data_IF_557418062380
#
_entry.id   IF_557418062380
#
_cell.length_a   1.000
_cell.length_b   1.000
_cell.length_c   1.000
_cell.angle_alpha   90.00
_cell.angle_beta   90.00
_cell.angle_gamma   90.00
#
_symmetry.space_group_name_H-M   'P 1'
#
loop_
_entity.id
_entity.type
_entity.pdbx_description
1 polymer ?
#
# COMPACT_ATOMS: atom_id res chain seq x y z
N UNK A 1 -18.65 -82.46 61.82
CA UNK A 1 -17.25 -82.41 61.97
C UNK A 1 -15.78 -82.76 60.64
N UNK A 2 -15.60 -81.81 60.44
CA UNK A 2 -14.65 -80.90 60.48
C UNK A 2 -14.83 -79.49 59.58
N UNK A 3 -15.51 -77.98 60.05
CA UNK A 3 -15.45 -77.12 59.21
C UNK A 3 -14.37 -76.57 58.55
N UNK A 4 -14.50 -75.46 57.58
CA UNK A 4 -13.86 -74.67 56.75
C UNK A 4 -12.50 -75.09 56.24
N UNK A 5 -11.63 -74.17 55.57
CA UNK A 5 -12.51 -72.85 54.53
C UNK A 5 -11.57 -73.30 53.31
N UNK A 6 -12.32 -72.12 52.37
CA UNK A 6 -11.76 -71.46 51.44
C UNK A 6 -10.02 -71.37 50.49
N UNK A 7 -10.00 -71.90 49.32
CA UNK A 7 -8.91 -71.44 48.71
C UNK A 7 -9.88 -71.06 46.97
N UNK A 8 -9.09 -69.98 46.70
CA UNK A 8 -9.42 -68.99 45.50
C UNK A 8 -9.68 -69.77 44.39
N UNK A 9 -10.87 -69.50 43.35
CA UNK A 9 -10.73 -69.62 42.50
C UNK A 9 -9.53 -69.43 41.08
N UNK A 10 -8.95 -69.79 40.75
CA UNK A 10 -7.52 -69.13 40.20
C UNK A 10 -8.07 -69.27 38.53
N UNK A 11 -9.34 -69.18 37.94
CA UNK A 11 -10.21 -68.85 36.64
C UNK A 11 -10.43 -67.49 36.73
N UNK A 12 -10.63 -66.61 37.92
CA UNK A 12 -11.33 -65.62 37.98
C UNK A 12 -10.22 -64.77 37.67
N UNK A 13 -8.99 -64.55 38.52
CA UNK A 13 -7.98 -63.79 38.17
C UNK A 13 -7.42 -63.36 36.53
N UNK A 14 -7.44 -64.87 36.10
CA UNK A 14 -6.61 -64.59 34.58
C UNK A 14 -7.67 -64.06 33.25
N UNK A 15 -9.21 -64.25 33.82
CA UNK A 15 -9.74 -63.30 33.04
C UNK A 15 -10.08 -61.97 33.33
N UNK A 16 -9.64 -61.50 34.13
CA UNK A 16 -9.64 -60.15 35.04
C UNK A 16 -8.72 -59.29 34.14
N UNK A 17 -7.13 -60.43 34.52
CA UNK A 17 -6.06 -59.56 33.76
C UNK A 17 -5.68 -59.33 32.61
N UNK A 18 -6.22 -59.80 31.75
CA UNK A 18 -6.35 -59.88 30.03
C UNK A 18 -7.13 -58.63 29.73
N UNK A 19 -8.45 -58.65 30.14
CA UNK A 19 -8.76 -57.56 29.60
C UNK A 19 -8.46 -56.12 30.57
N UNK A 20 -7.59 -55.92 31.51
CA UNK A 20 -7.45 -54.67 31.91
C UNK A 20 -5.88 -54.41 30.86
N UNK A 21 -5.20 -55.33 30.53
CA UNK A 21 -3.90 -55.27 29.84
C UNK A 21 -5.25 -54.92 28.52
N UNK A 22 -5.94 -55.11 28.12
CA UNK A 22 -6.04 -54.66 26.35
C UNK A 22 -7.03 -53.26 26.72
N UNK A 23 -7.32 -52.84 27.64
CA UNK A 23 -8.03 -52.05 28.00
C UNK A 23 -6.69 -50.72 28.26
N UNK A 24 -5.92 -51.18 28.76
CA UNK A 24 -4.77 -50.57 28.75
C UNK A 24 -3.70 -50.02 27.62
N UNK A 25 -3.97 -50.48 26.47
CA UNK A 25 -3.25 -50.57 25.52
C UNK A 25 -4.08 -49.71 24.47
N UNK A 26 -6.06 -50.13 24.32
CA UNK A 26 -6.96 -48.41 23.71
C UNK A 26 -6.51 -47.47 24.60
N UNK A 27 -6.27 -47.36 25.74
CA UNK A 27 -6.42 -46.03 26.56
C UNK A 27 -4.88 -45.43 26.23
N UNK A 28 -3.97 -46.09 25.81
CA UNK A 28 -2.55 -45.16 25.70
C UNK A 28 -2.17 -45.13 24.21
N UNK A 29 -3.25 -46.10 23.18
CA UNK A 29 -3.30 -45.45 22.00
C UNK A 29 -3.89 -44.21 21.58
N UNK A 30 -5.14 -44.43 22.89
CA UNK A 30 -6.03 -42.97 22.39
C UNK A 30 -5.53 -41.95 23.09
N UNK A 31 -4.58 -42.04 23.99
CA UNK A 31 -4.06 -40.67 24.41
C UNK A 31 -2.75 -40.30 23.60
N UNK A 32 -1.76 -41.08 23.14
CA UNK A 32 -1.07 -41.26 22.43
C UNK A 32 -1.41 -40.24 21.40
N UNK A 33 -2.35 -40.67 20.32
CA UNK A 33 -3.29 -40.20 19.07
C UNK A 33 -3.50 -38.63 19.47
N UNK A 34 -4.55 -38.29 20.77
CA UNK A 34 -5.07 -37.23 21.45
C UNK A 34 -3.33 -36.39 21.27
N UNK A 35 -2.71 -36.78 21.80
CA UNK A 35 -1.25 -36.06 22.17
C UNK A 35 -0.60 -35.31 21.24
N UNK A 36 -0.65 -36.80 20.26
CA UNK A 36 0.30 -36.70 18.23
C UNK A 36 -0.41 -35.49 17.73
N UNK A 37 -1.88 -35.08 18.07
CA UNK A 37 -2.61 -34.50 17.46
C UNK A 37 -2.62 -32.91 18.05
N UNK A 38 -2.53 -33.07 19.24
CA UNK A 38 -2.38 -31.39 20.46
C UNK A 38 -1.26 -31.04 19.51
N UNK A 39 -0.15 -31.72 19.66
CA UNK A 39 1.42 -31.12 19.32
C UNK A 39 1.63 -30.84 18.14
N UNK A 40 1.03 -31.34 16.83
CA UNK A 40 0.84 -31.14 15.04
C UNK A 40 -0.38 -29.57 15.32
N UNK A 41 -1.24 -29.92 15.94
CA UNK A 41 -2.18 -28.49 16.21
C UNK A 41 -1.11 -26.99 16.43
N UNK A 42 -0.86 -27.47 18.30
CA UNK A 42 0.03 -26.41 18.32
C UNK A 42 1.36 -26.04 17.37
N UNK A 43 2.12 -26.78 16.79
CA UNK A 43 2.94 -26.59 16.03
C UNK A 43 2.32 -25.72 14.33
N UNK A 44 1.18 -26.11 14.01
CA UNK A 44 0.53 -25.76 12.97
C UNK A 44 0.65 -24.37 13.13
N UNK A 45 -0.26 -23.76 14.60
CA UNK A 45 -0.46 -22.41 14.66
C UNK A 45 0.70 -21.48 14.95
N UNK A 46 2.34 -21.78 15.42
CA UNK A 46 3.47 -21.25 14.96
C UNK A 46 3.90 -20.86 13.77
N UNK A 47 3.44 -22.11 13.10
CA UNK A 47 4.18 -21.78 11.43
C UNK A 47 3.24 -20.68 10.68
N UNK A 48 1.95 -20.88 10.83
CA UNK A 48 0.68 -19.63 10.19
C UNK A 48 1.19 -18.73 11.08
N UNK A 49 1.30 -18.26 11.97
CA UNK A 49 1.81 -17.03 12.72
C UNK A 49 3.28 -16.21 11.82
N UNK A 50 4.41 -17.36 11.94
CA UNK A 50 5.71 -16.69 11.37
C UNK A 50 5.00 -16.36 9.50
N UNK A 51 4.59 -17.64 8.93
CA UNK A 51 4.13 -17.15 7.21
C UNK A 51 3.45 -15.61 7.23
N UNK A 52 2.37 -15.42 7.84
CA UNK A 52 1.55 -14.35 8.26
C UNK A 52 2.62 -13.10 8.72
N UNK A 53 3.62 -12.86 9.23
CA UNK A 53 4.35 -11.95 9.74
C UNK A 53 5.10 -11.98 8.53
N UNK A 54 5.88 -12.68 7.45
CA UNK A 54 6.67 -12.81 7.12
C UNK A 54 5.57 -11.59 5.53
N UNK A 55 4.63 -12.68 4.92
CA UNK A 55 4.12 -11.59 4.23
C UNK A 55 3.50 -10.55 4.31
N UNK A 56 3.23 -10.08 5.62
CA UNK A 56 2.69 -8.73 6.07
C UNK A 56 3.94 -7.93 6.06
N UNK A 57 5.40 -8.35 6.06
CA UNK A 57 6.64 -7.61 5.43
C UNK A 57 6.74 -7.08 4.19
N UNK A 58 6.93 -8.45 3.32
CA UNK A 58 6.58 -7.95 1.43
C UNK A 58 5.71 -7.13 1.40
N UNK A 59 4.29 -7.17 1.78
CA UNK A 59 3.17 -6.31 1.39
C UNK A 59 3.58 -4.68 2.16
N UNK A 60 4.32 -4.31 2.64
CA UNK A 60 4.09 -3.14 3.37
C UNK A 60 4.62 -2.13 2.40
N UNK A 61 6.09 -2.30 1.35
CA UNK A 61 6.41 -1.51 0.49
C UNK A 61 5.40 -1.24 -0.68
N UNK A 62 4.76 -2.08 -1.07
CA UNK A 62 3.20 -1.58 -1.65
C UNK A 62 2.17 -0.63 -1.47
N UNK A 63 1.89 -0.99 -0.14
CA UNK A 63 1.27 -0.04 0.22
C UNK A 63 1.98 0.88 1.23
N UNK A 64 3.21 1.19 1.13
CA UNK A 64 3.50 2.76 1.20
C UNK A 64 3.70 3.51 -0.02
N UNK A 65 3.56 2.91 -1.09
CA UNK A 65 3.66 3.75 -2.28
C UNK A 65 2.25 3.84 -2.88
N UNK A 66 1.54 3.57 -2.34
CA UNK A 66 -0.27 3.78 -2.48
C UNK A 66 -0.49 4.88 -1.49
N UNK A 67 -0.07 4.93 0.23
CA UNK A 67 -0.49 5.70 1.23
C UNK A 67 0.07 6.89 0.76
N UNK A 68 1.71 7.03 0.26
CA UNK A 68 2.72 8.28 -0.39
C UNK A 68 2.05 9.02 -1.63
N UNK A 69 1.19 8.21 -2.38
CA UNK A 69 0.36 8.88 -3.94
C UNK A 69 -0.52 9.67 -2.94
N UNK A 70 -1.43 9.06 -2.42
CA UNK A 70 -2.85 9.63 -1.49
C UNK A 70 -2.24 10.45 -0.99
N UNK A 71 -1.71 10.47 -0.08
CA UNK A 71 -1.11 11.89 0.66
C UNK A 71 -0.24 13.07 -0.11
N UNK A 72 0.27 12.56 -1.12
CA UNK A 72 0.94 13.59 -2.66
C UNK A 72 -0.17 13.99 -2.98
N UNK A 73 -1.54 13.70 -3.59
CA UNK A 73 -2.74 14.40 -3.55
C UNK A 73 -3.35 15.09 -2.79
N UNK A 74 -2.95 15.41 -1.36
CA UNK A 74 -3.75 16.36 -0.40
C UNK A 74 -5.09 15.29 0.38
N UNK A 75 -4.85 14.07 0.16
CA UNK A 75 -5.68 13.12 1.42
C UNK A 75 -5.08 12.69 2.55
N UNK A 76 -6.29 12.97 3.33
CA UNK A 76 -5.93 12.99 4.85
C UNK A 76 -4.98 11.54 5.16
N UNK A 77 -3.90 11.48 6.22
CA UNK A 77 -3.50 10.24 6.39
C UNK A 77 -4.72 8.96 7.02
N UNK A 78 -5.56 9.17 7.71
CA UNK A 78 -6.80 8.19 8.25
C UNK A 78 -7.30 7.75 7.05
N UNK A 79 -7.62 9.15 5.83
CA UNK A 79 -8.42 8.43 4.96
C UNK A 79 -7.76 7.99 3.80
N UNK A 80 -5.95 8.00 3.77
CA UNK A 80 -5.31 7.35 2.77
C UNK A 80 -5.29 5.99 3.13
N UNK A 81 -5.45 5.50 4.50
CA UNK A 81 -5.34 4.23 5.39
C UNK A 81 -6.49 3.47 5.11
N UNK A 82 -7.25 4.07 5.22
CA UNK A 82 -9.31 3.55 4.84
C UNK A 82 -8.90 3.00 3.20
N UNK A 83 -8.57 4.06 2.31
CA UNK A 83 -8.45 3.34 0.91
C UNK A 83 -7.64 2.23 0.91
N UNK A 84 -6.44 2.00 1.66
CA UNK A 84 -5.80 0.71 0.95
C UNK A 84 -6.54 -0.58 2.08
N UNK A 85 -7.32 -0.42 2.73
CA UNK A 85 -8.02 -1.71 3.54
C UNK A 85 -9.06 -1.91 2.44
N UNK A 86 -9.67 -1.07 1.65
CA UNK A 86 -10.11 -0.97 0.78
C UNK A 86 -9.56 -1.79 -0.58
N UNK A 87 -7.95 -1.76 -0.91
CA UNK A 87 -7.29 -1.75 -1.90
C UNK A 87 -7.14 -3.59 -1.70
N UNK A 88 -6.53 -3.89 -0.25
CA UNK A 88 -6.24 -5.19 0.05
C UNK A 88 -6.97 -5.36 1.13
N UNK A 89 -7.85 -6.19 0.86
CA UNK A 89 -9.10 -6.78 1.59
C UNK A 89 -8.23 -7.80 1.77
N UNK A 90 -7.78 -8.96 1.34
CA UNK A 90 -7.44 -10.20 1.73
C UNK A 90 -6.04 -10.47 1.89
N UNK A 91 -5.08 -9.24 1.99
CA UNK A 91 -3.87 -9.21 2.21
C UNK A 91 -3.60 -9.06 3.82
N UNK A 92 -2.96 -9.53 4.60
CA UNK A 92 -2.77 -9.42 6.05
C UNK A 92 -2.48 -7.98 6.34
N UNK A 93 -1.94 -7.38 5.65
CA UNK A 93 -1.39 -5.76 5.66
C UNK A 93 -2.84 -4.77 5.87
N UNK A 94 -3.51 -5.22 5.13
CA UNK A 94 -4.48 -4.56 4.81
C UNK A 94 -5.53 -4.89 6.23
N UNK A 95 -5.62 -6.17 6.88
CA UNK A 95 -6.57 -6.27 8.22
C UNK A 95 -5.82 -5.65 9.16
N UNK A 96 -3.96 -5.37 8.98
CA UNK A 96 -4.00 -4.92 10.29
C UNK A 96 -3.84 -2.79 10.12
N UNK A 97 -4.27 -2.68 8.71
CA UNK A 97 -4.57 -1.40 8.34
C UNK A 97 -6.15 -0.94 9.16
N UNK A 98 -6.88 -1.75 9.33
CA UNK A 98 -8.19 -1.95 9.31
C UNK A 98 -7.94 -1.25 10.95
N UNK A 99 -7.59 -2.25 11.52
CA UNK A 99 -7.63 -2.22 13.54
C UNK A 99 -6.88 -0.81 13.65
N UNK A 100 -5.95 -0.44 12.87
CA UNK A 100 -5.43 0.91 12.92
C UNK A 100 -6.71 1.88 12.80
N UNK A 101 -7.01 2.13 11.78
CA UNK A 101 -8.62 2.50 11.53
C UNK A 101 -9.16 2.33 12.40
N UNK A 102 -9.62 1.47 12.94
CA UNK A 102 -10.51 0.87 14.00
C UNK A 102 -10.00 1.68 15.21
N UNK A 103 -9.02 1.86 15.64
CA UNK A 103 -8.96 2.25 17.07
C UNK A 103 -8.38 3.60 17.11
N UNK A 104 -8.45 4.63 15.47
CA UNK A 104 -8.87 6.26 15.58
C UNK A 104 -10.23 6.05 15.58
N UNK A 105 -11.10 5.63 14.99
CA UNK A 105 -12.61 5.83 15.09
C UNK A 105 -12.66 5.62 16.83
N UNK A 106 -12.50 4.49 17.22
CA UNK A 106 -12.74 4.68 18.67
C UNK A 106 -12.13 5.68 19.70
N UNK A 107 -11.63 6.74 19.11
CA UNK A 107 -11.19 8.12 20.23
C UNK A 107 -9.45 7.87 20.49
N UNK A 108 -8.70 6.52 19.94
CA UNK A 108 -6.96 6.67 20.40
C UNK A 108 -6.78 7.57 19.47
N UNK A 109 -5.46 8.51 19.65
CA UNK A 109 -4.82 9.47 18.57
C UNK A 109 -3.83 8.53 17.67
N UNK A 110 -3.69 8.70 16.74
CA UNK A 110 -3.30 8.40 15.80
C UNK A 110 -1.94 8.02 16.03
N UNK A 111 -1.18 8.81 16.50
CA UNK A 111 0.47 7.95 17.29
C UNK A 111 0.42 6.82 18.29
N UNK A 112 -0.61 6.79 19.12
CA UNK A 112 -1.34 5.84 19.25
C UNK A 112 -1.53 4.36 18.61
N UNK A 113 -2.20 4.59 18.14
CA UNK A 113 -2.73 3.71 16.93
C UNK A 113 -0.98 2.96 16.03
N UNK A 114 -0.69 4.00 15.85
CA UNK A 114 0.54 3.83 14.77
C UNK A 114 1.66 2.51 15.86
N UNK A 115 1.69 3.65 16.78
CA UNK A 115 2.87 2.89 18.36
C UNK A 115 2.23 1.14 18.38
N UNK A 116 0.87 1.10 18.61
CA UNK A 116 -0.06 -0.14 18.70
C UNK A 116 0.63 -1.11 17.13
N UNK A 117 0.21 -0.82 16.02
CA UNK A 117 0.06 -1.07 15.38
C UNK A 117 1.79 -1.80 15.00
N UNK A 118 3.20 -0.79 15.30
CA UNK A 118 4.13 -1.53 15.47
C UNK A 118 4.89 -2.81 16.38
N UNK A 119 3.84 -2.81 17.55
CA UNK A 119 3.61 -3.60 18.95
C UNK A 119 3.35 -5.27 18.11
N UNK A 120 2.82 -4.99 17.28
CA UNK A 120 1.90 -6.15 16.43
C UNK A 120 2.15 -6.84 15.36
N UNK A 121 2.83 -6.19 14.57
CA UNK A 121 4.18 -6.01 13.31
C UNK A 121 5.73 -5.80 13.78
N UNK A 122 6.47 -6.48 14.45
CA UNK A 122 7.65 -6.33 14.92
C UNK A 122 8.65 -6.51 13.97
N UNK A 123 9.05 -5.59 13.76
CA UNK A 123 10.44 -5.34 12.65
C UNK A 123 11.06 -3.64 12.16
N UNK A 124 12.16 -3.90 12.17
CA UNK A 124 12.69 -2.64 11.63
C UNK A 124 12.61 -1.61 10.63
N UNK A 125 11.56 -2.33 9.48
CA UNK A 125 11.46 -1.67 8.64
C UNK A 125 9.85 -0.96 9.28
N UNK A 126 9.13 -1.57 9.84
CA UNK A 126 8.20 -1.08 10.53
C UNK A 126 8.09 0.13 11.00
N UNK A 127 9.13 0.08 11.98
CA UNK A 127 9.78 1.75 13.20
C UNK A 127 9.96 2.46 12.15
N UNK A 128 10.51 2.31 10.98
CA UNK A 128 11.03 3.62 10.07
C UNK A 128 9.68 3.58 9.33
N UNK A 129 8.83 2.69 9.19
CA UNK A 129 7.37 3.44 8.44
C UNK A 129 6.57 3.33 9.23
N UNK A 130 6.87 3.43 10.59
CA UNK A 130 5.61 4.23 11.40
C UNK A 130 5.94 6.09 11.58
N UNK A 131 7.78 5.97 11.73
CA UNK A 131 8.32 7.09 11.76
C UNK A 131 7.90 8.38 10.68
N UNK A 132 8.29 7.60 9.29
CA UNK A 132 7.56 8.12 8.06
C UNK A 132 6.46 8.76 7.85
N UNK A 133 5.45 7.72 8.58
CA UNK A 133 4.56 7.98 8.59
C UNK A 133 3.40 9.15 9.54
N UNK A 134 4.32 9.53 10.72
CA UNK A 134 3.93 10.26 11.88
C UNK A 134 4.88 11.59 10.88
N UNK A 135 6.03 11.66 10.28
CA UNK A 135 6.33 12.77 10.18
C UNK A 135 5.11 13.37 8.71
N UNK A 136 4.96 12.48 7.89
CA UNK A 136 4.14 12.96 6.73
C UNK A 136 2.86 13.31 7.28
N UNK A 137 2.35 12.98 8.96
CA UNK A 137 1.35 13.24 9.42
C UNK A 137 0.99 15.01 9.79
N UNK A 138 2.63 15.12 10.00
CA UNK A 138 3.20 16.81 10.35
C UNK A 138 2.82 18.11 9.17
N UNK A 139 3.48 16.70 8.05
CA UNK A 139 3.85 17.69 6.86
C UNK A 139 2.44 18.19 6.21
N UNK A 140 1.62 16.75 5.86
CA UNK A 140 0.57 16.84 4.88
C UNK A 140 -0.45 18.02 5.27
N UNK A 141 -0.63 18.27 6.85
CA UNK A 141 -1.38 19.41 6.88
C UNK A 141 -0.81 20.85 6.71
N UNK A 142 0.21 20.56 6.42
CA UNK A 142 0.83 21.92 5.79
C UNK A 142 0.79 22.35 4.12
N UNK A 143 1.34 21.07 3.59
CA UNK A 143 1.46 21.01 1.75
C UNK A 143 0.25 21.45 1.00
N UNK A 144 -1.33 21.17 2.02
CA UNK A 144 -2.28 21.45 1.05
C UNK A 144 -2.19 22.67 1.23
N UNK A 145 -2.17 23.58 2.49
CA UNK A 145 -2.80 24.99 2.51
C UNK A 145 -1.57 25.83 1.76
N UNK A 146 -0.05 24.95 1.32
CA UNK A 146 0.39 25.64 0.56
C UNK A 146 -0.02 25.87 -0.96
N UNK A 147 -0.09 24.27 -1.44
CA UNK A 147 -0.56 24.01 -2.40
C UNK A 147 -2.21 24.98 -2.53
N UNK A 148 -2.97 25.40 -1.88
CA UNK A 148 -3.74 26.52 -1.83
C UNK A 148 -3.62 27.54 -2.22
N UNK A 149 -2.61 28.18 -1.76
CA UNK A 149 -1.88 29.52 -1.65
C UNK A 149 -1.21 29.74 -3.15
N UNK A 150 -0.77 28.53 -3.50
CA UNK A 150 0.17 28.79 -4.62
C UNK A 150 -0.94 28.22 -5.91
N UNK A 151 -2.17 27.55 -5.80
CA UNK A 151 -2.94 27.78 -6.92
C UNK A 151 -3.44 28.69 -7.02
N UNK A 152 -4.16 29.75 -6.13
CA UNK A 152 -4.43 30.78 -6.17
C UNK A 152 -3.37 32.00 -7.21
N UNK A 153 -2.25 31.99 -6.46
CA UNK A 153 -1.17 32.40 -7.18
C UNK A 153 -0.68 32.04 -8.52
N UNK A 154 -1.41 31.34 -8.69
CA UNK A 154 -1.54 30.83 -10.40
C UNK A 154 -2.19 31.30 -11.38
N UNK A 155 -3.77 31.09 -10.94
CA UNK A 155 -5.10 31.80 -11.41
C UNK A 155 -4.44 32.92 -12.01
N UNK A 156 -3.81 33.49 -10.68
CA UNK A 156 -3.60 35.14 -11.75
C UNK A 156 -2.49 35.63 -12.36
N UNK A 157 -1.35 34.60 -12.49
CA UNK A 157 -0.40 34.74 -13.89
C UNK A 157 -0.56 33.88 -14.47
N UNK A 158 -1.44 33.46 -14.60
CA UNK A 158 -1.84 32.90 -16.30
C UNK A 158 -3.13 33.64 -16.52
N UNK A 159 -3.82 34.37 -16.22
CA UNK A 159 -4.32 35.70 -16.16
C UNK A 159 -3.56 36.72 -17.18
N UNK A 160 -2.66 37.27 -16.55
CA UNK A 160 -1.52 38.46 -16.76
C UNK A 160 -1.15 37.54 -18.42
N UNK A 161 -1.23 36.25 -18.00
CA UNK A 161 -0.10 35.43 -19.64
C UNK A 161 -1.10 35.33 -20.96
N UNK A 162 -2.45 35.28 -20.53
CA UNK A 162 -3.45 35.41 -21.34
C UNK A 162 -3.16 36.67 -22.13
N UNK A 163 -3.54 37.99 -21.45
CA UNK A 163 -3.27 39.24 -21.50
C UNK A 163 -2.40 39.52 -22.50
N UNK A 164 -1.16 39.11 -22.19
CA UNK A 164 0.37 39.29 -22.64
C UNK A 164 0.51 38.69 -24.38
N UNK A 165 -0.35 37.67 -24.64
CA UNK A 165 -0.45 36.78 -25.89
C UNK A 165 -1.19 37.28 -26.56
N UNK A 166 -2.33 37.70 -26.44
CA UNK A 166 -3.31 38.79 -27.03
C UNK A 166 -2.45 39.90 -28.18
N UNK A 167 -1.47 40.14 -27.52
CA UNK A 167 -0.71 41.29 -28.18
C UNK A 167 0.78 40.99 -29.42
N UNK A 168 0.73 39.71 -29.41
CA UNK A 168 1.77 39.22 -30.17
C UNK A 168 1.53 38.91 -31.65
N UNK A 169 -0.08 38.71 -31.68
CA UNK A 169 -0.55 38.65 -33.20
C UNK A 169 -0.11 39.27 -34.21
N UNK A 170 -0.09 40.92 -33.99
CA UNK A 170 0.06 41.10 -35.19
C UNK A 170 1.40 41.83 -35.69
N UNK A 171 2.31 41.13 -34.76
CA UNK A 171 3.49 40.39 -35.62
C UNK A 171 3.84 39.46 -36.79
N UNK A 172 3.41 38.58 -36.60
CA UNK A 172 3.03 37.48 -37.14
C UNK A 172 3.08 37.71 -38.59
N UNK A 173 1.63 38.55 -38.81
CA UNK A 173 0.77 38.67 -39.95
C UNK A 173 2.20 39.60 -40.82
N UNK A 174 3.41 40.90 -40.30
CA UNK A 174 3.40 41.41 -41.06
C UNK A 174 5.26 40.76 -42.06
N UNK A 175 5.54 39.70 -41.43
CA UNK A 175 6.58 39.05 -42.17
C UNK A 175 6.14 38.14 -43.49
N UNK A 176 4.94 37.92 -43.39
CA UNK A 176 4.24 37.31 -44.82
C UNK A 176 4.42 38.49 -46.10
N UNK A 177 3.83 39.72 -45.70
CA UNK A 177 3.69 40.61 -45.78
C UNK A 177 4.23 41.61 -46.69
N UNK A 178 5.61 41.44 -45.80
CA UNK A 178 7.00 42.27 -46.14
C UNK A 178 7.91 41.25 -47.67
N UNK A 179 7.38 40.21 -47.14
CA UNK A 179 7.86 38.66 -48.06
C UNK A 179 7.19 38.69 -49.30
N UNK A 180 6.08 39.38 -49.41
CA UNK A 180 5.78 39.12 -50.74
C UNK A 180 5.64 40.56 -51.72
N UNK A 181 5.35 41.67 -51.01
CA UNK A 181 5.81 43.08 -51.51
C UNK A 181 7.35 42.61 -52.40
N UNK A 182 8.49 42.12 -51.12
CA UNK A 182 9.82 42.75 -51.92
C UNK A 182 10.03 41.99 -53.22
N UNK A 183 9.67 40.59 -53.51
CA UNK A 183 9.95 40.18 -55.12
C UNK A 183 8.75 40.21 -55.95
N UNK A 184 7.68 40.84 -55.53
CA UNK A 184 6.97 41.85 -56.44
C UNK A 184 7.49 42.59 -57.01
N UNK A 185 8.07 43.61 -56.07
CA UNK A 185 8.69 44.54 -56.68
C UNK A 185 10.00 44.79 -57.55
N UNK A 186 10.91 43.68 -57.36
CA UNK A 186 12.42 42.51 -56.94
C UNK A 186 11.96 42.25 -58.69
N UNK A 187 11.11 41.29 -58.90
CA UNK A 187 11.24 40.32 -60.41
C UNK A 187 11.17 41.70 -61.47
N UNK A 188 10.11 42.46 -61.62
CA UNK A 188 9.94 43.24 -62.99
C UNK A 188 11.15 44.52 -63.07
N UNK A 189 11.61 44.59 -61.53
CA UNK A 189 13.48 45.44 -61.97
C UNK A 189 14.52 44.50 -62.71
N UNK A 190 14.68 43.43 -62.35
CA UNK A 190 15.22 42.23 -63.13
C UNK A 190 15.45 41.80 -64.21
N UNK A 191 13.77 41.70 -64.77
CA UNK A 191 13.15 41.67 -65.96
C UNK A 191 12.98 42.26 -66.66
N UNK A 192 13.13 43.96 -66.60
CA UNK A 192 13.47 44.98 -67.65
C UNK A 192 14.78 45.02 -67.46
N UNK A 193 15.97 44.69 -66.17
CA UNK A 193 17.14 45.05 -66.65
C UNK A 193 17.93 44.25 -67.32
N UNK A 194 17.61 42.28 -67.45
CA UNK A 194 18.09 41.54 -68.19
C UNK A 194 17.89 41.73 -69.90
N UNK A 195 16.78 42.06 -70.27
CA UNK A 195 15.88 42.32 -71.35
C UNK A 195 16.42 43.38 -71.87
N UNK A 196 17.03 44.45 -71.48
CA UNK A 196 17.77 45.59 -72.02
C UNK A 196 19.67 44.82 -72.17
N UNK A 197 20.11 44.33 -71.50
CA UNK A 197 21.58 43.33 -71.32
C UNK A 197 21.44 42.70 -72.51
N UNK A 198 20.59 41.90 -72.71
CA UNK A 198 20.40 40.83 -74.13
C UNK A 198 19.94 41.67 -75.31
N UNK A 199 18.96 42.73 -75.28
CA UNK A 199 18.80 43.27 -76.43
C UNK A 199 19.61 44.52 -77.08
N UNK A 200 20.84 45.24 -76.00
CA UNK A 200 21.41 45.93 -76.86
C UNK A 200 22.51 47.05 -75.64
N UNK A 201 23.48 46.13 -75.53
CA UNK A 201 24.72 46.96 -75.67
C UNK A 201 25.47 46.07 -77.07
#
# INVERSE_FOLDING_TARGET
MVDCPLSEDPGASMMSVSGLAVVSVFIGASCYGFLLRALLKANKQRAQTRLHKQSVYYALPAGLDLIALQLAVGAGLVAALQRIVEFFPTQPLGREFAVVCGQVRSGFSLETALKNFRERVPGPQTALFVGALLQAQQQGGAIVELLTQQADSFRNEIAEHIEKKAHELPIKLLMPLVALIFPATLLPVIGVLSAKLIWGV
#
